data_IF_145840651765
#
_entry.id   IF_145840651765
#
_cell.length_a   1.000
_cell.length_b   1.000
_cell.length_c   1.000
_cell.angle_alpha   90.00
_cell.angle_beta   90.00
_cell.angle_gamma   90.00
#
_symmetry.space_group_name_H-M   'P 1'
#
loop_
_entity.id
_entity.type
_entity.pdbx_description
1 polymer ?
#
# COMPACT_ATOMS: atom_id res chain seq x y z
N UNK A 1 19.58 -7.05 -59.03
CA UNK A 1 19.88 -6.15 -57.18
C UNK A 1 18.67 -5.59 -56.99
N UNK A 2 17.59 -5.73 -56.07
CA UNK A 2 16.24 -5.28 -55.98
C UNK A 2 16.55 -4.64 -54.50
N UNK A 3 16.29 -3.27 -54.93
CA UNK A 3 16.72 -2.07 -53.39
C UNK A 3 15.19 -2.44 -52.40
N UNK A 4 15.77 -3.09 -51.62
CA UNK A 4 14.73 -2.72 -50.37
C UNK A 4 14.69 -1.26 -49.79
N UNK A 5 13.71 -1.20 -50.37
CA UNK A 5 12.82 0.39 -50.20
C UNK A 5 11.88 0.22 -48.83
N UNK A 6 12.52 0.55 -47.88
CA UNK A 6 12.10 0.67 -46.46
C UNK A 6 11.01 1.47 -46.71
N UNK A 7 9.88 0.40 -45.88
CA UNK A 7 8.75 1.33 -45.85
C UNK A 7 8.71 2.21 -44.69
N UNK A 8 8.58 3.80 -44.62
CA UNK A 8 8.40 4.65 -42.97
C UNK A 8 7.49 4.03 -42.46
N UNK A 9 7.73 3.69 -41.65
CA UNK A 9 6.64 3.39 -39.88
C UNK A 9 5.98 4.60 -40.13
N UNK A 10 4.81 4.52 -39.25
CA UNK A 10 3.79 5.78 -39.27
C UNK A 10 3.94 5.69 -37.67
N UNK A 11 3.89 7.15 -37.09
CA UNK A 11 4.21 7.37 -35.81
C UNK A 11 3.86 6.43 -34.33
N UNK A 12 2.45 5.85 -34.78
CA UNK A 12 2.13 5.07 -33.99
C UNK A 12 2.18 4.05 -33.84
N UNK A 13 3.35 3.42 -34.62
CA UNK A 13 3.79 2.39 -34.99
C UNK A 13 5.18 2.31 -34.64
N UNK A 14 5.36 3.01 -34.47
CA UNK A 14 6.57 3.81 -34.03
C UNK A 14 6.78 3.83 -31.80
N UNK A 15 6.05 4.02 -31.87
CA UNK A 15 5.55 4.56 -30.47
C UNK A 15 5.20 3.01 -29.76
N UNK A 16 4.46 2.13 -30.23
CA UNK A 16 4.27 0.70 -30.33
C UNK A 16 5.22 0.12 -30.23
N UNK A 17 6.23 0.16 -30.90
CA UNK A 17 7.35 -0.92 -30.72
C UNK A 17 8.14 -0.59 -29.42
N UNK A 18 8.45 0.87 -29.46
CA UNK A 18 9.51 1.42 -28.30
C UNK A 18 8.55 1.07 -26.81
N UNK A 19 7.28 1.62 -26.97
CA UNK A 19 6.24 1.17 -25.48
C UNK A 19 6.49 -0.29 -25.14
N UNK A 20 6.30 -0.88 -26.41
CA UNK A 20 6.34 -2.64 -26.32
C UNK A 20 7.73 -3.10 -25.80
N UNK A 21 8.85 -2.43 -26.20
CA UNK A 21 10.09 -3.02 -26.18
C UNK A 21 10.72 -2.64 -24.29
N UNK A 22 10.29 -1.39 -24.40
CA UNK A 22 10.29 -1.11 -22.54
C UNK A 22 9.85 -1.94 -21.47
N UNK A 23 8.37 -2.08 -21.76
CA UNK A 23 7.62 -2.84 -21.40
C UNK A 23 8.22 -4.37 -21.00
N UNK A 24 8.36 -5.02 -22.08
CA UNK A 24 9.31 -6.26 -22.27
C UNK A 24 10.41 -5.96 -21.38
N UNK A 25 10.82 -4.89 -21.45
CA UNK A 25 12.36 -4.69 -19.97
C UNK A 25 12.37 -4.68 -18.90
N UNK A 26 11.32 -4.09 -18.64
CA UNK A 26 10.62 -4.16 -17.21
C UNK A 26 9.84 -5.56 -16.93
N UNK A 27 9.39 -6.08 -17.74
CA UNK A 27 9.30 -7.66 -16.96
C UNK A 27 10.21 -8.34 -17.12
N UNK A 28 11.14 -8.20 -17.61
CA UNK A 28 12.40 -9.39 -17.83
C UNK A 28 13.35 -8.76 -16.38
N UNK A 29 13.08 -7.36 -16.12
CA UNK A 29 14.15 -6.95 -14.58
C UNK A 29 13.11 -7.20 -13.74
N UNK A 30 11.53 -7.19 -13.56
CA UNK A 30 11.13 -7.63 -12.44
C UNK A 30 11.20 -8.97 -12.49
N UNK A 31 10.64 -10.22 -13.14
CA UNK A 31 11.21 -11.33 -13.57
C UNK A 31 12.83 -11.40 -12.74
N UNK A 32 13.70 -11.05 -13.07
CA UNK A 32 15.22 -11.38 -12.79
C UNK A 32 15.23 -11.12 -11.11
N UNK A 33 14.11 -9.53 -10.70
CA UNK A 33 14.20 -9.54 -9.34
C UNK A 33 13.79 -10.64 -8.33
N UNK A 34 12.76 -10.80 -9.17
CA UNK A 34 12.34 -11.86 -8.52
C UNK A 34 12.26 -13.41 -8.07
N UNK A 35 12.98 -13.61 -9.19
CA UNK A 35 14.35 -15.14 -8.93
C UNK A 35 15.30 -15.06 -8.22
N UNK A 36 15.67 -13.31 -8.39
CA UNK A 36 17.52 -12.94 -7.24
C UNK A 36 16.41 -13.18 -5.52
N UNK A 37 15.44 -12.95 -5.54
CA UNK A 37 14.83 -12.54 -3.74
C UNK A 37 14.58 -14.06 -3.41
N UNK A 38 14.32 -14.89 -4.51
CA UNK A 38 13.93 -16.06 -3.98
C UNK A 38 15.36 -16.86 -3.78
N UNK A 39 16.03 -16.72 -4.32
CA UNK A 39 17.18 -17.26 -4.20
C UNK A 39 18.33 -16.83 -2.68
N UNK A 40 18.08 -15.29 -2.72
CA UNK A 40 18.60 -14.75 -1.70
C UNK A 40 18.29 -15.38 -0.61
N UNK A 41 16.70 -15.43 -0.19
CA UNK A 41 15.84 -16.17 1.12
C UNK A 41 16.29 -17.49 0.85
N UNK A 42 16.61 -18.39 0.11
CA UNK A 42 16.79 -19.95 0.40
C UNK A 42 18.65 -19.59 0.88
N UNK A 43 18.94 -18.90 0.03
CA UNK A 43 20.55 -18.73 0.71
C UNK A 43 20.93 -18.48 2.20
N UNK A 44 20.26 -17.70 2.81
CA UNK A 44 20.03 -17.29 3.93
C UNK A 44 19.59 -17.65 4.57
N UNK A 45 18.80 -18.71 4.52
CA UNK A 45 17.84 -19.81 5.42
C UNK A 45 19.12 -20.99 5.43
N UNK A 46 19.86 -21.71 4.61
CA UNK A 46 20.83 -22.07 4.48
C UNK A 46 21.80 -22.04 5.11
N UNK A 47 22.53 -20.80 4.95
CA UNK A 47 23.63 -19.90 6.09
C UNK A 47 22.89 -20.03 7.54
N UNK A 48 22.09 -19.61 7.86
CA UNK A 48 21.43 -19.45 9.44
C UNK A 48 21.61 -21.11 9.79
N UNK A 49 21.06 -22.42 9.04
CA UNK A 49 21.01 -23.52 9.10
C UNK A 49 22.99 -24.39 9.47
N UNK A 50 23.46 -23.88 8.51
CA UNK A 50 24.66 -24.29 8.25
C UNK A 50 25.72 -23.33 9.34
N UNK A 51 24.94 -22.28 9.41
CA UNK A 51 25.76 -21.50 10.66
C UNK A 51 25.59 -22.03 11.66
N UNK A 52 24.34 -22.05 12.63
CA UNK A 52 24.07 -22.90 13.75
C UNK A 52 24.56 -23.99 13.67
N UNK A 53 24.62 -24.93 12.75
CA UNK A 53 25.72 -26.01 13.07
C UNK A 53 26.61 -26.36 13.17
N UNK A 54 27.48 -24.78 12.49
CA UNK A 54 29.04 -25.35 12.48
C UNK A 54 29.35 -24.39 13.67
N UNK A 55 28.76 -23.38 14.42
CA UNK A 55 28.95 -23.46 15.64
C UNK A 55 28.49 -24.22 16.72
N UNK A 56 27.60 -25.04 17.07
CA UNK A 56 27.56 -26.02 17.34
C UNK A 56 28.85 -27.00 17.69
N UNK A 57 29.39 -27.29 16.18
CA UNK A 57 30.62 -28.34 16.05
C UNK A 57 31.58 -27.48 16.83
N UNK A 58 32.04 -26.67 16.88
CA UNK A 58 33.52 -25.59 17.20
C UNK A 58 32.97 -24.93 19.12
N UNK A 59 31.84 -24.67 19.32
CA UNK A 59 31.83 -24.80 20.62
C UNK A 59 31.63 -25.98 21.50
N UNK A 60 30.93 -27.42 21.16
CA UNK A 60 31.24 -28.61 21.27
C UNK A 60 32.91 -29.08 21.49
N UNK A 61 33.68 -28.81 20.37
CA UNK A 61 34.77 -29.15 20.13
C UNK A 61 35.84 -27.96 21.36
N UNK A 62 35.59 -26.71 21.67
CA UNK A 62 36.68 -25.91 22.09
C UNK A 62 36.13 -26.47 24.20
N UNK A 63 34.52 -26.91 24.43
CA UNK A 63 34.36 -27.34 25.59
C UNK A 63 34.81 -28.73 25.95
N UNK A 64 35.21 -29.74 25.02
CA UNK A 64 35.70 -30.68 25.16
C UNK A 64 37.15 -30.10 25.68
N UNK A 65 38.34 -29.86 25.24
CA UNK A 65 39.57 -29.64 25.00
C UNK A 65 39.75 -28.39 26.21
N UNK A 66 39.28 -27.28 26.51
CA UNK A 66 39.07 -26.48 27.84
C UNK A 66 38.84 -26.47 29.03
N UNK A 67 37.90 -27.80 29.06
CA UNK A 67 36.71 -27.85 29.94
C UNK A 67 37.19 -27.27 31.28
N UNK A 68 38.30 -27.36 31.95
CA UNK A 68 38.90 -26.58 32.89
C UNK A 68 39.17 -24.80 33.17
N UNK A 69 39.23 -24.49 32.01
CA UNK A 69 39.26 -23.01 31.93
C UNK A 69 37.86 -22.20 30.93
N UNK A 70 36.93 -21.88 32.11
CA UNK A 70 36.03 -21.58 32.04
C UNK A 70 36.39 -20.28 30.80
N UNK A 71 37.20 -18.97 31.04
CA UNK A 71 37.22 -17.93 30.66
C UNK A 71 37.56 -18.16 28.60
N UNK A 72 37.72 -19.10 28.64
CA UNK A 72 38.45 -19.15 27.16
C UNK A 72 37.16 -19.89 26.12
N UNK A 73 36.04 -20.64 27.31
CA UNK A 73 35.23 -21.38 26.51
C UNK A 73 34.01 -20.26 26.23
N UNK A 74 34.15 -19.12 27.09
CA UNK A 74 33.34 -17.78 26.97
C UNK A 74 33.48 -17.02 25.78
N UNK A 75 35.02 -17.06 25.86
CA UNK A 75 35.66 -16.11 24.71
C UNK A 75 35.76 -16.81 22.97
N UNK A 76 35.65 -17.86 23.23
CA UNK A 76 34.84 -18.60 21.86
C UNK A 76 33.68 -18.23 21.09
N UNK A 77 33.21 -18.83 22.52
CA UNK A 77 31.31 -18.35 21.57
C UNK A 77 31.36 -17.32 21.04
N UNK A 78 31.85 -15.79 22.27
CA UNK A 78 31.36 -14.35 21.67
C UNK A 78 32.28 -14.65 19.89
N UNK A 79 33.55 -15.11 19.67
CA UNK A 79 34.36 -14.93 18.79
C UNK A 79 33.46 -15.55 17.50
N UNK A 80 33.29 -17.17 17.57
CA UNK A 80 32.03 -17.49 16.57
C UNK A 80 30.78 -16.63 16.59
N UNK A 81 29.93 -16.34 17.56
CA UNK A 81 28.71 -15.44 17.08
C UNK A 81 28.74 -14.36 16.47
N UNK A 82 30.28 -13.54 16.84
CA UNK A 82 30.57 -12.11 16.41
C UNK A 82 30.88 -12.63 14.52
N UNK A 83 31.74 -13.31 13.86
CA UNK A 83 32.11 -13.36 12.61
C UNK A 83 30.84 -14.09 11.91
N UNK A 84 29.79 -14.93 12.33
CA UNK A 84 28.71 -15.35 11.67
C UNK A 84 28.04 -14.27 11.20
N UNK A 85 27.63 -13.82 12.46
CA UNK A 85 26.85 -12.21 12.68
C UNK A 85 27.31 -11.02 11.70
N UNK A 86 29.39 -11.08 11.58
CA UNK A 86 29.97 -10.32 10.38
C UNK A 86 29.29 -10.44 8.69
N UNK A 87 29.37 -11.90 9.08
CA UNK A 87 29.58 -12.26 7.78
C UNK A 87 28.00 -12.26 6.95
N UNK A 88 26.64 -12.77 8.00
CA UNK A 88 25.70 -12.57 7.18
C UNK A 88 24.87 -10.83 6.87
N UNK A 89 25.81 -9.94 8.10
CA UNK A 89 25.26 -8.18 8.23
C UNK A 89 26.41 -7.81 6.58
N UNK A 90 27.54 -8.64 6.06
CA UNK A 90 27.69 -8.12 4.84
C UNK A 90 27.43 -8.78 3.94
N UNK A 91 26.93 -10.22 3.78
CA UNK A 91 25.86 -10.76 2.72
C UNK A 91 24.63 -9.73 2.44
N UNK A 92 23.92 -9.40 3.66
CA UNK A 92 22.62 -8.25 3.81
C UNK A 92 22.98 -6.96 3.51
N UNK A 93 23.88 -6.78 3.31
CA UNK A 93 24.90 -5.42 2.72
C UNK A 93 24.63 -5.15 1.30
N UNK A 94 25.15 -6.40 1.10
CA UNK A 94 26.01 -6.88 -0.07
C UNK A 94 24.43 -6.64 -1.37
N UNK A 95 23.47 -7.52 -0.88
CA UNK A 95 22.29 -7.88 -1.19
C UNK A 95 21.09 -6.51 -1.37
N UNK A 96 21.55 -5.79 -0.10
CA UNK A 96 20.92 -4.95 -0.36
C UNK A 96 20.92 -3.65 -1.79
N UNK A 97 22.09 -3.24 -1.57
CA UNK A 97 22.66 -2.32 -2.60
C UNK A 97 22.25 -3.22 -3.79
N UNK A 98 22.62 -4.31 -3.95
CA UNK A 98 22.32 -4.79 -5.30
C UNK A 98 20.62 -4.67 -5.36
N UNK A 99 20.07 -5.08 -4.99
CA UNK A 99 18.40 -4.63 -5.41
C UNK A 99 18.20 -2.93 -5.27
N UNK A 100 18.71 -2.32 -4.72
CA UNK A 100 18.76 -0.84 -4.93
C UNK A 100 19.18 -0.13 -5.92
N UNK A 101 20.24 -0.92 -6.88
CA UNK A 101 21.05 -0.46 -8.14
C UNK A 101 19.49 -1.33 -8.95
N UNK A 102 19.37 -2.21 -8.74
CA UNK A 102 17.90 -2.52 -9.55
C UNK A 102 16.55 -1.87 -9.84
N UNK A 103 16.41 -1.57 -8.25
CA UNK A 103 15.29 -0.74 -8.49
C UNK A 103 15.09 0.74 -9.20
N UNK A 104 16.23 1.32 -8.75
CA UNK A 104 16.77 2.66 -9.56
C UNK A 104 16.56 2.16 -10.86
N UNK A 105 17.28 1.43 -11.69
CA UNK A 105 16.91 0.90 -12.90
C UNK A 105 15.39 0.70 -13.21
N UNK A 106 14.92 -0.22 -12.71
CA UNK A 106 13.71 -0.05 -13.00
C UNK A 106 12.23 0.72 -12.89
N UNK A 107 12.66 2.03 -11.95
CA UNK A 107 12.03 3.18 -11.42
C UNK A 107 12.55 4.20 -13.08
N UNK A 108 13.77 4.33 -13.18
CA UNK A 108 13.92 4.70 -14.64
C UNK A 108 13.48 4.18 -15.87
N UNK A 109 13.15 3.36 -16.15
CA UNK A 109 12.60 2.19 -17.07
C UNK A 109 11.37 3.38 -17.52
N UNK A 110 10.59 2.80 -15.99
CA UNK A 110 9.36 3.30 -16.15
C UNK A 110 8.99 4.94 -16.13
N UNK A 111 10.00 5.21 -15.79
CA UNK A 111 9.51 6.95 -16.21
C UNK A 111 9.50 7.01 -17.38
N UNK A 112 10.67 6.09 -18.05
CA UNK A 112 10.75 6.67 -19.35
C UNK A 112 10.06 6.34 -20.33
N UNK A 113 8.89 5.05 -19.76
CA UNK A 113 7.53 4.66 -20.85
C UNK A 113 6.66 6.28 -20.33
N UNK A 114 6.54 6.40 -19.24
CA UNK A 114 5.32 7.53 -18.77
C UNK A 114 5.99 8.98 -19.40
N UNK A 115 6.99 9.12 -20.03
CA UNK A 115 7.38 10.32 -20.96
C UNK A 115 6.92 9.63 -22.18
N UNK A 116 7.82 8.73 -22.77
CA UNK A 116 7.08 8.56 -24.23
C UNK A 116 5.40 8.49 -24.38
N UNK A 117 4.95 7.65 -23.71
CA UNK A 117 3.48 7.99 -23.43
C UNK A 117 2.62 9.31 -23.04
N UNK A 118 3.57 9.84 -22.19
CA UNK A 118 3.14 11.30 -22.67
C UNK A 118 3.31 12.37 -23.98
N UNK A 119 4.81 12.41 -24.29
CA UNK A 119 4.99 12.47 -25.43
C UNK A 119 4.06 11.99 -26.67
N UNK A 120 3.79 10.79 -26.72
CA UNK A 120 2.71 10.43 -27.80
C UNK A 120 1.25 11.60 -27.43
N UNK A 121 0.48 11.27 -26.39
CA UNK A 121 -0.65 11.86 -26.05
C UNK A 121 -0.20 13.40 -26.32
N UNK A 122 0.61 14.09 -26.68
CA UNK A 122 0.97 15.43 -27.02
C UNK A 122 0.76 15.49 -28.64
N UNK A 123 1.73 15.04 -29.16
CA UNK A 123 1.68 14.61 -30.43
C UNK A 123 0.48 14.17 -30.88
N UNK A 124 -0.34 13.38 -30.92
CA UNK A 124 -1.62 13.24 -31.17
C UNK A 124 -2.99 13.94 -30.85
N UNK A 125 -2.94 15.05 -29.90
CA UNK A 125 -3.82 16.12 -29.83
C UNK A 125 -4.25 14.96 -28.46
N UNK A 126 -4.32 14.58 -27.61
CA UNK A 126 -5.16 13.32 -27.38
C UNK A 126 -5.99 13.88 -26.53
N UNK A 127 -5.36 15.05 -25.71
CA UNK A 127 -6.61 15.64 -24.67
C UNK A 127 -7.84 16.46 -25.47
N UNK A 128 -7.56 16.94 -26.55
CA UNK A 128 -8.12 18.23 -27.21
C UNK A 128 -9.15 16.96 -27.96
N UNK A 129 -8.47 16.27 -28.09
CA UNK A 129 -9.62 15.10 -28.80
C UNK A 129 -10.58 14.29 -27.83
N UNK A 130 -9.85 14.03 -26.90
CA UNK A 130 -10.62 13.09 -25.87
C UNK A 130 -11.47 14.08 -24.85
N UNK A 131 -11.25 15.59 -25.10
CA UNK A 131 -12.84 16.00 -23.89
C UNK A 131 -13.79 16.54 -25.33
N UNK A 132 -13.59 16.91 -26.72
CA UNK A 132 -14.84 17.24 -27.36
C UNK A 132 -15.43 15.56 -27.41
N UNK A 133 -14.55 14.68 -27.43
CA UNK A 133 -15.11 13.08 -27.67
C UNK A 133 -15.86 13.12 -26.71
N UNK A 134 -15.33 12.99 -25.44
CA UNK A 134 -16.64 13.15 -23.95
C UNK A 134 -17.62 13.91 -23.97
N UNK A 135 -17.18 15.15 -23.97
CA UNK A 135 -18.55 16.06 -24.18
C UNK A 135 -19.55 15.65 -25.08
N UNK A 136 -19.16 15.12 -26.28
CA UNK A 136 -20.30 14.54 -27.29
C UNK A 136 -21.09 13.29 -26.84
N UNK A 137 -20.14 12.71 -26.26
CA UNK A 137 -20.41 10.93 -25.51
C UNK A 137 -21.44 10.70 -24.90
N UNK A 138 -21.20 11.66 -23.76
CA UNK A 138 -21.85 12.55 -22.71
C UNK A 138 -24.02 12.32 -23.11
N UNK A 139 -24.11 12.97 -23.89
CA UNK A 139 -25.55 13.75 -23.98
C UNK A 139 -25.55 14.94 -23.59
N UNK A 140 -26.41 15.97 -24.62
CA UNK A 140 -26.34 17.21 -24.14
C UNK A 140 -27.25 17.76 -22.76
N UNK A 141 -28.32 16.78 -22.49
CA UNK A 141 -29.05 17.19 -21.04
C UNK A 141 -28.70 17.05 -19.85
N UNK A 142 -27.60 16.87 -19.52
CA UNK A 142 -26.90 16.70 -18.07
C UNK A 142 -25.72 17.40 -17.79
N UNK A 143 -24.96 18.41 -18.43
CA UNK A 143 -24.31 18.86 -18.50
C UNK A 143 -24.14 20.30 -17.73
N UNK A 144 -25.05 21.12 -17.86
CA UNK A 144 -24.72 22.56 -17.03
C UNK A 144 -24.69 22.27 -15.48
N UNK A 145 -25.50 21.21 -15.25
CA UNK A 145 -26.13 20.73 -13.23
C UNK A 145 -24.97 20.17 -12.99
N UNK A 146 -24.44 19.21 -13.79
CA UNK A 146 -23.38 17.90 -13.05
C UNK A 146 -21.30 19.13 -13.33
N UNK A 147 -21.44 19.91 -14.11
CA UNK A 147 -20.31 20.22 -14.27
C UNK A 147 -20.69 21.75 -13.14
N UNK A 148 -21.75 22.27 -12.93
CA UNK A 148 -21.97 23.03 -11.50
C UNK A 148 -21.87 22.17 -10.44
N UNK A 149 -22.59 21.14 -10.44
CA UNK A 149 -22.53 19.93 -9.09
C UNK A 149 -20.23 19.08 -8.63
N UNK A 150 -20.06 19.45 -9.78
CA UNK A 150 -18.30 18.39 -9.67
C UNK A 150 -18.08 19.82 -9.17
N UNK A 151 -17.76 20.77 -9.65
CA UNK A 151 -16.97 22.03 -9.04
C UNK A 151 -17.39 22.17 -8.20
N UNK A 152 -18.57 22.20 -7.51
CA UNK A 152 -18.85 22.62 -6.16
C UNK A 152 -18.26 21.22 -5.40
N UNK A 153 -18.19 20.36 -5.51
CA UNK A 153 -18.37 18.47 -4.87
C UNK A 153 -16.31 18.91 -4.68
N UNK A 154 -15.65 19.42 -5.62
CA UNK A 154 -14.44 19.26 -6.18
C UNK A 154 -13.62 20.11 -4.94
N UNK A 155 -14.79 21.19 -4.72
CA UNK A 155 -14.15 22.77 -4.17
C UNK A 155 -14.22 22.45 -2.30
N UNK A 156 -15.71 21.47 -1.80
CA UNK A 156 -15.53 20.82 -0.90
C UNK A 156 -14.53 19.60 -0.21
N UNK A 157 -14.42 18.67 -1.10
CA UNK A 157 -13.35 17.80 -1.20
C UNK A 157 -11.83 18.82 -0.88
N UNK A 158 -11.74 19.86 -1.61
CA UNK A 158 -10.24 20.35 -0.99
C UNK A 158 -10.25 21.41 0.12
N UNK A 159 -11.17 21.70 0.10
CA UNK A 159 -11.38 22.21 1.96
C UNK A 159 -11.49 21.39 2.58
N UNK A 160 -11.80 19.99 2.65
CA UNK A 160 -11.69 19.12 3.55
C UNK A 160 -10.38 18.54 3.97
N UNK A 161 -9.48 18.69 2.91
CA UNK A 161 -8.58 18.25 2.72
C UNK A 161 -7.72 19.59 3.49
N UNK A 162 -7.68 20.62 3.25
CA UNK A 162 -7.12 21.66 4.00
C UNK A 162 -7.56 21.68 5.05
N UNK A 163 -8.60 21.48 6.08
CA UNK A 163 -9.07 21.24 7.24
C UNK A 163 -7.92 20.46 8.10
N UNK A 164 -7.97 19.03 7.08
CA UNK A 164 -7.34 17.88 8.00
C UNK A 164 -5.73 18.39 7.90
N UNK A 165 -5.18 19.00 6.91
CA UNK A 165 -3.92 19.53 6.75
C UNK A 165 -3.65 20.63 8.23
N UNK A 166 -4.20 21.36 8.32
CA UNK A 166 -4.25 22.43 9.21
C UNK A 166 -4.79 21.43 10.77
N UNK A 167 -5.73 20.94 10.98
CA UNK A 167 -5.70 19.81 12.17
C UNK A 167 -4.12 19.29 12.75
N UNK A 168 -3.96 18.38 11.20
CA UNK A 168 -2.31 17.50 11.88
C UNK A 168 -1.51 18.51 11.99
N UNK A 169 -1.65 19.95 11.42
CA UNK A 169 -0.14 21.00 12.23
C UNK A 169 -0.92 21.64 13.35
N UNK A 170 -1.71 21.79 14.08
CA UNK A 170 -2.10 22.13 15.63
C UNK A 170 -1.63 21.06 16.51
N UNK A 171 -1.90 19.52 15.88
CA UNK A 171 -1.23 18.31 16.65
C UNK A 171 0.44 18.41 16.88
N UNK A 172 0.56 18.43 15.36
CA UNK A 172 2.05 18.42 15.58
C UNK A 172 2.74 19.80 16.42
N UNK A 173 2.35 20.89 16.42
CA UNK A 173 2.85 22.22 17.60
C UNK A 173 2.48 21.73 18.81
N UNK A 174 1.10 21.35 19.71
CA UNK A 174 0.52 21.01 20.26
C UNK A 174 1.41 19.87 20.99
N UNK A 175 2.72 19.81 21.40
CA UNK A 175 3.54 18.72 21.84
C UNK A 175 3.02 18.16 23.40
N UNK A 176 2.91 16.80 22.78
CA UNK A 176 2.49 16.30 23.36
C UNK A 176 1.91 16.51 25.11
N UNK A 177 0.97 16.22 25.57
CA UNK A 177 0.12 15.79 26.70
C UNK A 177 -1.39 15.04 26.92
N UNK A 178 -1.99 15.82 25.97
CA UNK A 178 -3.69 15.81 26.30
C UNK A 178 -4.07 14.98 25.17
N UNK A 179 -5.04 13.89 25.39
CA UNK A 179 -5.72 12.89 24.78
C UNK A 179 -4.75 12.15 23.27
N UNK A 180 -4.52 11.12 23.81
CA UNK A 180 -4.46 9.69 23.06
C UNK A 180 -5.74 9.69 21.95
N UNK A 181 -7.44 9.98 22.52
CA UNK A 181 -8.70 9.39 22.57
C UNK A 181 -8.69 10.84 21.61
N UNK A 182 -8.27 11.79 21.08
CA UNK A 182 -8.85 13.02 20.23
C UNK A 182 -7.67 12.73 18.83
N UNK A 183 -6.37 11.91 19.17
CA UNK A 183 -5.75 11.64 17.65
C UNK A 183 -6.20 10.33 16.80
N UNK A 184 -6.89 9.44 17.76
CA UNK A 184 -7.50 8.08 17.56
C UNK A 184 -9.22 8.77 15.84
N UNK A 185 -9.58 9.17 17.39
CA UNK A 185 -10.82 9.82 16.69
C UNK A 185 -10.62 10.94 15.00
N UNK A 186 -9.71 11.45 15.38
CA UNK A 186 -8.70 12.36 14.01
C UNK A 186 -8.20 11.47 13.14
N UNK A 187 -7.70 10.05 13.25
CA UNK A 187 -7.23 9.05 12.37
C UNK A 187 -8.31 8.22 11.76
N UNK A 188 -9.52 8.16 12.52
CA UNK A 188 -10.39 7.55 11.75
C UNK A 188 -11.80 8.56 11.29
N UNK A 189 -11.48 9.93 11.11
CA UNK A 189 -12.09 10.79 10.06
C UNK A 189 -11.29 10.95 9.20
N UNK A 190 -9.87 10.58 9.15
CA UNK A 190 -8.94 10.54 8.27
C UNK A 190 -9.10 9.34 7.11
N UNK A 191 -9.47 8.72 8.25
CA UNK A 191 -9.31 6.75 7.56
C UNK A 191 -10.89 6.73 6.72
N UNK A 192 -11.77 7.91 6.99
CA UNK A 192 -13.15 7.29 6.57
C UNK A 192 -13.08 8.27 5.23
N UNK A 193 -12.55 9.43 5.37
CA UNK A 193 -11.89 10.61 4.16
C UNK A 193 -11.17 9.65 3.11
N UNK A 194 -10.37 9.19 3.05
CA UNK A 194 -9.03 8.02 2.43
C UNK A 194 -10.04 6.81 1.76
N UNK A 195 -10.76 6.17 2.32
CA UNK A 195 -11.29 5.09 2.20
C UNK A 195 -12.78 5.80 1.23
N UNK A 196 -13.00 6.67 1.13
CA UNK A 196 -14.28 6.78 0.12
C UNK A 196 -15.47 7.23 0.91
N UNK A 197 -15.64 7.50 2.09
CA UNK A 197 -17.18 7.50 2.96
C UNK A 197 -17.48 6.38 2.81
N UNK A 198 -17.59 5.60 4.57
CA UNK A 198 -18.36 4.67 5.26
C UNK A 198 -17.56 3.90 5.35
N UNK A 199 -16.58 3.22 6.36
CA UNK A 199 -16.32 2.04 6.82
C UNK A 199 -17.79 1.06 7.27
N UNK A 200 -17.85 0.09 6.82
CA UNK A 200 -18.76 -0.95 6.95
C UNK A 200 -18.99 -0.97 8.46
N UNK A 201 -20.08 -1.14 9.21
CA UNK A 201 -20.32 -1.15 10.53
C UNK A 201 -20.84 -2.41 10.88
N UNK A 202 -19.95 -3.30 11.68
CA UNK A 202 -20.68 -4.55 11.99
C UNK A 202 -22.16 -4.61 12.78
N UNK A 203 -23.03 -5.18 12.33
CA UNK A 203 -24.05 -5.62 13.32
C UNK A 203 -24.64 -6.19 14.39
N UNK A 204 -24.15 -5.97 15.65
CA UNK A 204 -24.44 -6.79 16.56
C UNK A 204 -25.73 -6.89 17.07
N UNK A 205 -26.18 -7.84 17.36
CA UNK A 205 -27.62 -7.90 17.92
C UNK A 205 -27.64 -7.69 19.16
N UNK A 206 -28.27 -6.79 19.74
CA UNK A 206 -28.58 -6.38 21.12
C UNK A 206 -29.02 -7.76 22.08
N UNK A 207 -29.56 -8.21 21.98
CA UNK A 207 -30.64 -9.72 23.06
C UNK A 207 -29.81 -10.79 22.67
N UNK A 208 -28.85 -11.04 21.69
CA UNK A 208 -28.33 -12.47 21.74
C UNK A 208 -26.91 -12.74 21.47
N UNK A 209 -26.04 -10.53 21.39
CA UNK A 209 -24.63 -10.49 21.43
C UNK A 209 -23.80 -11.22 20.36
N UNK A 210 -24.25 -11.79 19.01
CA UNK A 210 -23.83 -12.56 17.84
C UNK A 210 -24.29 -11.55 16.85
N UNK A 211 -22.72 -11.74 16.52
CA UNK A 211 -22.69 -11.69 15.29
C UNK A 211 -22.89 -11.86 14.06
N UNK A 212 -23.86 -12.02 12.91
CA UNK A 212 -24.49 -11.99 12.46
C UNK A 212 -23.95 -12.27 10.66
N UNK A 213 -22.19 -11.60 10.76
CA UNK A 213 -21.20 -11.12 9.30
C UNK A 213 -22.74 -9.93 8.62
N UNK A 214 -23.55 -9.12 8.88
CA UNK A 214 -24.18 -8.23 8.44
C UNK A 214 -23.40 -7.04 8.85
N UNK A 215 -22.80 -5.67 7.92
CA UNK A 215 -22.41 -4.92 7.86
C UNK A 215 -23.45 -3.40 7.32
N UNK A 216 -23.16 -2.74 7.96
CA UNK A 216 -24.14 -1.06 8.18
C UNK A 216 -23.24 -0.11 7.10
N UNK A 217 -23.94 -0.13 5.93
CA UNK A 217 -23.47 0.75 4.86
C UNK A 217 -23.84 2.27 4.76
N UNK A 218 -24.06 2.95 5.46
CA UNK A 218 -24.13 4.29 5.91
C UNK A 218 -24.92 4.65 6.74
N UNK A 219 -25.82 6.04 6.90
CA UNK A 219 -26.61 6.19 8.44
C UNK A 219 -28.00 6.12 8.23
N UNK A 220 -28.56 5.43 6.92
CA UNK A 220 -30.03 5.47 6.50
C UNK A 220 -29.98 4.28 8.01
N UNK A 221 -32.11 4.49 7.54
CA UNK A 221 -32.61 4.01 8.79
C UNK A 221 -32.55 2.44 8.58
N UNK A 222 -32.28 1.33 9.22
CA UNK A 222 -31.77 -0.01 8.66
C UNK A 222 -32.83 -0.95 9.77
N UNK A 223 -33.98 -1.22 9.36
CA UNK A 223 -34.23 -1.99 10.52
C UNK A 223 -33.78 -3.80 9.89
N UNK A 224 -33.17 -4.15 10.91
CA UNK A 224 -32.46 -5.82 11.21
C UNK A 224 -33.13 -6.52 11.81
N UNK A 225 -33.74 -7.81 11.38
CA UNK A 225 -33.71 -9.05 11.90
C UNK A 225 -32.64 -9.57 12.03
N UNK A 226 -32.32 -9.74 13.14
CA UNK A 226 -31.23 -11.19 13.57
C UNK A 226 -32.09 -12.23 13.34
N UNK A 227 -30.50 -13.10 12.14
CA UNK A 227 -31.36 -14.38 11.95
C UNK A 227 -30.88 -15.61 12.90
N UNK A 228 -30.30 -15.28 14.22
CA UNK A 228 -30.45 -16.56 15.21
C UNK A 228 -30.95 -15.98 16.15
N UNK A 229 -32.10 -15.18 16.46
CA UNK A 229 -33.11 -15.22 17.52
C UNK A 229 -34.00 -14.22 16.76
N UNK A 230 -34.25 -14.21 15.76
CA UNK A 230 -35.81 -13.26 15.42
C UNK A 230 -35.92 -11.89 16.17
N UNK A 231 -34.81 -11.36 16.64
CA UNK A 231 -35.10 -10.12 17.37
C UNK A 231 -34.79 -8.82 16.17
N UNK A 232 -35.99 -8.44 16.16
CA UNK A 232 -36.41 -6.99 15.12
C UNK A 232 -35.32 -5.63 16.28
N UNK A 233 -34.45 -5.33 15.56
CA UNK A 233 -33.88 -3.69 16.07
C UNK A 233 -34.36 -2.77 15.35
N UNK A 234 -34.69 -1.64 16.19
CA UNK A 234 -35.61 -0.33 15.78
C UNK A 234 -34.20 0.15 14.63
N UNK A 235 -35.19 1.35 13.78
CA UNK A 235 -33.90 2.16 13.19
C UNK A 235 -32.98 2.67 13.97
N UNK A 236 -31.83 2.95 13.44
CA UNK A 236 -30.61 3.85 14.29
C UNK A 236 -31.44 5.12 14.13
N UNK A 237 -32.28 5.82 13.57
CA UNK A 237 -33.09 7.19 14.13
C UNK A 237 -33.49 7.28 15.43
N UNK A 238 -34.02 6.04 16.07
CA UNK A 238 -35.45 6.35 16.82
C UNK A 238 -33.95 5.90 18.49
N UNK A 239 -33.36 4.85 18.24
CA UNK A 239 -32.35 5.39 19.85
C UNK A 239 -31.83 5.92 19.46
N UNK A 240 -31.29 7.05 18.65
CA UNK A 240 -30.85 8.15 19.01
C UNK A 240 -31.42 9.69 20.09
N UNK A 241 -32.79 9.15 20.15
CA UNK A 241 -34.00 9.94 20.37
C UNK A 241 -34.37 9.46 22.05
N UNK A 242 -34.54 8.56 21.87
CA UNK A 242 -34.53 7.53 23.28
C UNK A 242 -32.87 7.75 24.29
N UNK A 243 -31.77 7.49 23.90
CA UNK A 243 -30.74 8.13 24.70
C UNK A 243 -30.95 9.41 24.94
N UNK A 244 -31.03 9.99 23.95
CA UNK A 244 -31.24 11.71 24.46
C UNK A 244 -32.57 12.16 25.61
N UNK A 245 -33.78 11.37 25.68
CA UNK A 245 -35.07 11.76 26.56
C UNK A 245 -34.31 10.92 27.89
N UNK A 246 -33.86 9.48 27.74
CA UNK A 246 -33.17 9.29 29.08
C UNK A 246 -32.31 9.56 29.70
N UNK A 247 -31.13 10.49 29.22
CA UNK A 247 -30.41 11.63 29.68
C UNK A 247 -30.57 12.88 30.41
N UNK A 248 -31.92 13.03 30.06
CA UNK A 248 -32.94 14.30 30.23
C UNK A 248 -33.59 14.04 31.30
N UNK A 249 -33.95 13.31 32.31
CA UNK A 249 -34.74 12.32 33.47
C UNK A 249 -33.72 12.23 34.49
#
# INVERSE_FOLDING_TARGET
>A
MMWLRGKRKTLVEKYTEELTDITSQIHQLDQKLKSSQEASDKLQSQLNYYGLATAALVLGYMHMIYHSVLPYSIASAIATLALAGLIKSLASKIDQWQRERQSRRLNRLRASHQQKLNKLKEETNFHATNSVIQRFSQGEDQTEDAMLLMDDEIVKKYQELKNLQEELNQFRKTGNSKDKQERDKWFDKVLNVLAGGDIPRPIVCTQCHKHSGAYTVGDGPLVYICPLCGWREPPLEEKRKEEDEVSSK
#
